data_IF_014030851472
#
_entry.id   IF_014030851472
#
_cell.length_a   1.000
_cell.length_b   1.000
_cell.length_c   1.000
_cell.angle_alpha   90.00
_cell.angle_beta   90.00
_cell.angle_gamma   90.00
#
_symmetry.space_group_name_H-M   'P 1'
#
loop_
_entity.id
_entity.type
_entity.pdbx_description
1 polymer ?
#
# COMPACT_ATOMS: atom_id res chain seq x y z
N UNK A 1 27.09 9.55 5.86
CA UNK A 1 25.92 9.72 6.16
C UNK A 1 24.98 10.12 4.84
N UNK A 2 26.01 10.50 3.57
CA UNK A 2 25.53 10.60 2.52
C UNK A 2 25.39 8.67 1.18
N UNK A 3 25.98 7.78 1.96
CA UNK A 3 25.67 6.56 1.08
C UNK A 3 24.92 5.67 1.85
N UNK A 4 24.27 6.28 3.10
CA UNK A 4 23.01 5.80 3.63
C UNK A 4 21.81 5.36 2.78
N UNK A 5 21.72 4.62 2.06
CA UNK A 5 20.50 3.32 0.87
C UNK A 5 19.63 4.89 0.86
N UNK A 6 19.22 5.55 -0.19
CA UNK A 6 18.20 5.97 -0.51
C UNK A 6 16.94 5.37 -0.89
N UNK A 7 17.32 3.85 -0.60
CA UNK A 7 16.04 3.66 -1.00
C UNK A 7 15.40 3.18 0.70
N UNK A 8 15.94 2.93 1.41
CA UNK A 8 15.64 2.66 2.67
C UNK A 8 14.70 3.67 3.21
N UNK A 9 15.50 5.03 2.64
CA UNK A 9 15.17 6.54 3.18
C UNK A 9 13.90 6.97 2.41
N UNK A 10 13.69 6.58 1.23
CA UNK A 10 12.31 6.62 0.58
C UNK A 10 10.92 5.86 0.76
N UNK A 11 11.62 4.13 1.06
CA UNK A 11 10.55 3.95 1.85
C UNK A 11 10.33 4.62 2.84
N UNK A 12 11.17 4.46 3.79
CA UNK A 12 10.86 5.20 5.16
C UNK A 12 9.75 6.46 4.85
N UNK A 13 9.85 7.11 4.02
CA UNK A 13 9.26 8.44 3.37
C UNK A 13 7.26 8.07 2.97
N UNK A 14 7.61 7.22 2.07
CA UNK A 14 6.77 6.52 1.37
C UNK A 14 5.75 6.10 2.50
N UNK A 15 6.10 5.20 3.10
CA UNK A 15 4.73 4.21 4.07
C UNK A 15 4.78 5.64 4.95
N UNK A 16 5.29 6.55 6.05
CA UNK A 16 4.87 7.79 6.33
C UNK A 16 3.54 8.65 5.66
N UNK A 17 3.81 8.92 4.13
CA UNK A 17 2.87 9.58 3.71
C UNK A 17 1.67 8.57 3.76
N UNK A 18 1.74 7.34 3.08
CA UNK A 18 0.69 6.63 2.92
C UNK A 18 -0.23 6.13 4.85
N UNK A 19 0.59 5.93 5.53
CA UNK A 19 0.32 5.73 7.36
C UNK A 19 -0.77 6.98 7.02
N UNK A 20 -0.24 8.27 7.14
CA UNK A 20 -0.86 9.51 7.18
C UNK A 20 -1.88 9.88 6.53
N UNK A 21 -1.94 9.35 5.13
CA UNK A 21 -3.63 9.62 4.36
C UNK A 21 -4.15 8.34 4.45
N UNK A 22 -3.78 6.99 5.39
CA UNK A 22 -5.02 6.28 5.83
C UNK A 22 -5.20 6.77 7.29
N UNK A 23 -4.58 7.57 7.84
CA UNK A 23 -5.10 8.04 9.33
C UNK A 23 -6.45 8.80 8.94
N UNK A 24 -5.63 9.69 8.06
CA UNK A 24 -6.76 11.21 7.57
C UNK A 24 -8.04 10.82 7.12
N UNK A 25 -8.20 9.14 6.59
CA UNK A 25 -9.15 8.72 5.57
C UNK A 25 -10.25 8.38 7.04
N UNK A 26 -9.50 8.09 7.82
CA UNK A 26 -10.28 7.72 9.28
C UNK A 26 -10.61 8.99 10.55
N UNK A 27 -10.44 9.89 9.62
CA UNK A 27 -10.99 11.50 10.66
C UNK A 27 -9.81 11.50 11.59
N UNK A 28 -8.77 11.05 11.82
CA UNK A 28 -7.10 11.12 12.72
C UNK A 28 -6.38 12.65 11.97
N UNK A 29 -6.67 13.53 12.36
CA UNK A 29 -6.11 14.77 12.36
C UNK A 29 -5.23 15.49 13.54
N UNK A 30 -5.02 16.49 13.21
CA UNK A 30 -4.06 17.53 13.96
C UNK A 30 -2.91 16.99 14.59
N UNK A 31 -2.94 17.09 15.61
CA UNK A 31 -1.39 16.58 16.27
C UNK A 31 -1.09 15.21 16.13
N UNK A 32 -2.14 14.47 16.85
CA UNK A 32 -2.13 12.80 16.43
C UNK A 32 -1.86 12.23 14.95
N UNK A 33 -2.32 12.97 14.08
CA UNK A 33 -1.77 12.66 12.45
C UNK A 33 -0.38 12.80 12.15
N UNK A 34 0.45 13.97 13.32
CA UNK A 34 1.60 14.12 13.12
C UNK A 34 2.72 12.88 13.95
N UNK A 35 2.47 12.92 14.54
CA UNK A 35 2.69 11.54 15.62
C UNK A 35 3.03 10.11 14.77
N UNK A 36 1.87 10.22 13.95
CA UNK A 36 1.35 8.86 13.07
C UNK A 36 2.52 9.18 12.12
N UNK A 37 2.39 10.10 11.31
CA UNK A 37 3.62 10.16 10.37
C UNK A 37 5.08 10.29 10.77
N UNK A 38 5.14 10.78 12.18
CA UNK A 38 6.61 10.45 12.77
C UNK A 38 6.58 8.92 13.17
N UNK A 39 5.64 8.14 13.70
CA UNK A 39 6.11 6.72 14.03
C UNK A 39 6.26 5.63 13.13
N UNK A 40 5.65 6.30 12.13
CA UNK A 40 5.85 5.58 10.41
C UNK A 40 7.04 5.84 9.81
N UNK A 41 7.85 7.06 10.27
CA UNK A 41 8.56 7.67 9.57
C UNK A 41 9.78 7.02 10.15
N UNK A 42 9.77 6.29 11.41
CA UNK A 42 10.64 6.17 12.15
C UNK A 42 10.64 4.18 12.55
N UNK A 43 9.66 3.57 12.12
CA UNK A 43 9.13 2.25 12.12
C UNK A 43 10.91 1.34 12.28
N UNK A 44 11.59 1.88 11.12
CA UNK A 44 12.59 1.38 10.89
C UNK A 44 14.12 1.70 11.19
N UNK A 45 14.01 2.49 11.99
CA UNK A 45 15.15 2.85 12.20
C UNK A 45 16.51 2.43 13.05
N UNK A 46 15.84 1.14 13.94
CA UNK A 46 16.60 0.31 14.46
C UNK A 46 17.70 -0.55 13.39
N UNK A 47 17.54 -0.35 12.22
CA UNK A 47 18.49 -0.95 11.25
C UNK A 47 19.87 -0.17 11.16
N UNK A 48 19.92 0.70 11.53
CA UNK A 48 21.50 1.29 12.06
C UNK A 48 22.46 0.26 12.75
N UNK A 49 21.73 -0.28 13.37
CA UNK A 49 22.48 -1.48 14.11
C UNK A 49 22.69 -2.83 13.35
N UNK A 50 21.89 -2.82 12.50
CA UNK A 50 22.19 -4.25 11.08
C UNK A 50 23.59 -3.99 10.62
N UNK A 51 24.30 -5.04 10.26
CA UNK A 51 25.00 -5.33 9.64
C UNK A 51 25.06 -5.04 8.38
N UNK A 52 25.76 -4.41 7.31
CA UNK A 52 25.81 -3.68 6.27
C UNK A 52 25.47 -4.80 5.85
N UNK A 53 26.29 -5.81 5.63
CA UNK A 53 26.58 -7.45 4.37
C UNK A 53 25.15 -7.93 4.88
N UNK A 54 24.37 -8.09 6.26
CA UNK A 54 23.49 -8.45 5.87
C UNK A 54 22.04 -8.15 5.39
N UNK A 55 21.85 -6.00 5.75
CA UNK A 55 21.00 -5.39 5.61
C UNK A 55 20.70 -5.27 3.76
N UNK A 56 22.02 -5.34 2.95
CA UNK A 56 22.23 -4.93 1.67
C UNK A 56 22.18 -6.25 1.05
N UNK A 57 22.71 -7.83 1.87
CA UNK A 57 22.50 -8.98 0.55
C UNK A 57 21.45 -9.35 -0.77
N UNK A 58 21.99 -9.76 -1.03
CA UNK A 58 21.30 -9.74 -3.01
C UNK A 58 20.41 -10.77 -2.61
N UNK A 59 21.07 -11.80 -1.72
CA UNK A 59 19.69 -13.40 -1.94
C UNK A 59 19.21 -13.82 -0.62
N UNK A 60 18.59 -14.21 -0.11
CA UNK A 60 17.65 -14.62 0.68
C UNK A 60 19.02 -14.76 2.10
N UNK A 61 17.91 -13.99 2.97
CA UNK A 61 18.69 -14.05 4.33
C UNK A 61 19.14 -15.64 4.47
N UNK A 62 19.83 -16.10 5.24
CA UNK A 62 20.30 -17.63 6.39
C UNK A 62 19.61 -17.07 7.46
N UNK A 63 19.08 -18.31 8.18
CA UNK A 63 18.25 -18.48 9.79
C UNK A 63 18.93 -17.14 10.66
N UNK A 64 20.42 -17.09 10.87
CA UNK A 64 21.16 -16.78 11.32
C UNK A 64 21.06 -14.83 11.21
N UNK A 65 21.41 -15.08 9.95
CA UNK A 65 21.26 -13.38 9.71
C UNK A 65 19.58 -12.45 9.66
N UNK A 66 18.37 -13.78 9.46
CA UNK A 66 17.29 -13.04 9.67
C UNK A 66 17.02 -13.01 11.14
N UNK A 67 17.60 -14.00 12.38
CA UNK A 67 17.90 -13.30 13.41
C UNK A 67 18.43 -12.13 13.90
N UNK A 68 19.47 -11.95 12.73
CA UNK A 68 19.75 -10.47 13.57
C UNK A 68 19.07 -9.81 12.75
N UNK A 69 18.64 -9.68 11.94
CA UNK A 69 17.48 -8.05 11.33
C UNK A 69 16.21 -8.06 11.93
N UNK A 70 15.74 -9.49 12.33
CA UNK A 70 14.59 -9.15 13.44
C UNK A 70 15.15 -8.23 14.49
N UNK A 71 16.05 -8.08 14.98
CA UNK A 71 16.50 -6.83 16.04
C UNK A 71 15.79 -5.48 16.20
N UNK A 72 15.98 -5.47 14.51
CA UNK A 72 15.87 -3.78 14.52
C UNK A 72 15.04 -3.22 15.13
N UNK A 73 13.47 -3.85 15.47
CA UNK A 73 12.60 -3.83 15.78
C UNK A 73 12.85 -3.22 17.20
N UNK A 74 13.01 -3.76 18.24
CA UNK A 74 13.42 -3.60 19.27
C UNK A 74 14.70 -2.37 19.88
N UNK A 75 15.92 -2.78 18.76
CA UNK A 75 16.72 -1.44 18.64
C UNK A 75 16.05 -0.59 18.21
N UNK A 76 15.27 -0.13 17.31
CA UNK A 76 14.65 0.83 16.77
C UNK A 76 13.90 1.42 18.01
N UNK A 77 12.95 0.61 18.78
CA UNK A 77 12.08 1.00 20.04
C UNK A 77 13.16 1.59 20.92
N UNK A 78 14.17 0.75 21.86
CA UNK A 78 14.91 0.93 22.74
C UNK A 78 15.57 3.05 22.28
N UNK A 79 15.77 3.19 20.90
CA UNK A 79 16.75 4.13 20.62
C UNK A 79 15.60 5.52 20.66
N UNK A 80 14.40 4.90 20.19
CA UNK A 80 13.02 6.00 20.20
C UNK A 80 12.82 6.66 21.71
N UNK A 81 13.09 5.21 22.69
CA UNK A 81 12.30 5.45 24.11
C UNK A 81 13.60 6.19 24.76
N UNK A 82 14.57 6.51 24.37
CA UNK A 82 15.61 7.40 24.78
C UNK A 82 15.78 8.74 23.85
N UNK A 83 15.51 9.26 23.29
CA UNK A 83 15.03 10.05 22.61
C UNK A 83 14.65 10.87 23.20
N UNK A 84 14.94 12.13 23.42
CA UNK A 84 13.91 13.33 24.13
C UNK A 84 12.60 13.99 23.06
N UNK A 85 11.74 14.54 23.68
CA UNK A 85 10.58 14.65 23.03
C UNK A 85 10.11 14.10 21.75
N UNK A 86 10.34 12.50 21.81
CA UNK A 86 9.88 11.35 20.59
C UNK A 86 8.63 11.38 21.36
N UNK A 87 7.31 11.47 20.22
CA UNK A 87 6.30 10.82 20.53
C UNK A 87 5.66 9.81 21.24
N UNK A 88 4.98 9.48 21.88
CA UNK A 88 5.17 8.03 22.37
C UNK A 88 4.54 7.04 21.65
N UNK A 89 3.71 7.00 20.56
CA UNK A 89 3.87 5.89 19.31
C UNK A 89 4.72 5.70 18.62
N UNK A 90 5.98 6.37 18.98
CA UNK A 90 7.23 5.92 17.67
C UNK A 90 7.85 4.74 18.34
N UNK A 91 7.91 4.36 19.48
CA UNK A 91 9.01 3.57 20.33
C UNK A 91 7.51 1.97 19.94
N UNK A 92 6.46 2.76 19.93
CA UNK A 92 5.73 1.32 20.32
C UNK A 92 5.18 1.11 18.56
N UNK A 93 5.33 1.72 17.33
CA UNK A 93 5.24 1.15 16.18
C UNK A 93 6.39 0.31 15.92
N UNK A 94 7.70 1.07 16.19
CA UNK A 94 8.94 0.37 15.85
C UNK A 94 9.23 -1.01 16.52
N UNK A 95 8.22 -0.68 17.82
CA UNK A 95 8.43 -2.20 18.27
C UNK A 95 7.49 -3.38 17.58
N UNK A 96 6.56 -2.77 17.11
CA UNK A 96 4.93 -3.45 16.89
C UNK A 96 5.17 -4.34 15.22
N UNK A 97 5.68 -3.16 14.18
CA UNK A 97 4.88 -2.91 12.97
C UNK A 97 5.66 -4.17 11.90
N UNK A 98 6.30 -5.33 12.79
CA UNK A 98 6.44 -6.61 11.98
C UNK A 98 5.39 -7.86 12.93
N UNK A 99 4.52 -7.42 13.98
CA UNK A 99 3.68 -8.79 14.13
C UNK A 99 2.35 -8.52 13.75
N UNK A 100 1.58 -9.32 13.03
CA UNK A 100 0.48 -9.47 12.94
C UNK A 100 -0.64 -9.46 14.25
N UNK A 101 -1.80 -9.49 13.13
CA UNK A 101 -3.01 -9.26 13.69
C UNK A 101 -3.19 -10.19 15.50
N UNK A 102 -3.12 -11.62 14.75
CA UNK A 102 -2.85 -12.16 15.90
C UNK A 102 -1.37 -13.15 16.89
N UNK A 103 -0.80 -11.40 16.55
CA UNK A 103 0.47 -11.79 17.22
C UNK A 103 1.75 -12.10 17.07
N UNK A 104 1.57 -13.12 16.00
CA UNK A 104 2.20 -13.64 15.62
C UNK A 104 3.04 -12.96 14.39
N UNK A 105 4.98 -13.52 13.98
CA UNK A 105 5.48 -12.72 14.16
C UNK A 105 6.85 -12.17 14.90
N UNK A 106 7.28 -11.11 15.09
CA UNK A 106 8.66 -10.59 15.80
C UNK A 106 8.43 -9.47 16.34
N UNK A 107 8.89 -8.92 17.37
CA UNK A 107 9.73 -9.83 18.71
C UNK A 107 8.65 -11.35 18.87
N UNK A 108 9.11 -11.96 19.11
CA UNK A 108 8.10 -13.17 19.69
C UNK A 108 8.23 -13.16 21.14
N UNK A 109 6.93 -13.72 21.91
CA UNK A 109 6.64 -13.48 23.37
C UNK A 109 6.51 -12.58 23.85
N UNK A 110 5.42 -11.72 23.45
CA UNK A 110 5.20 -10.05 23.90
C UNK A 110 3.74 -10.66 25.17
N UNK A 111 3.30 -11.53 25.12
CA UNK A 111 2.03 -11.44 25.82
C UNK A 111 0.68 -11.29 25.35
N UNK A 112 -0.44 -11.72 25.96
CA UNK A 112 -1.50 -11.27 25.26
C UNK A 112 -1.59 -9.46 25.15
N UNK A 113 -1.79 -8.95 24.23
CA UNK A 113 -1.92 -7.76 24.18
C UNK A 113 -2.86 -7.06 22.90
N UNK A 114 -2.95 -5.87 22.42
CA UNK A 114 -3.51 -5.58 21.07
C UNK A 114 -2.94 -4.65 20.68
N UNK A 115 -2.74 -4.92 18.88
CA UNK A 115 -1.47 -3.85 18.33
C UNK A 115 -2.29 -2.71 18.43
N UNK A 116 -1.60 -1.56 18.54
CA UNK A 116 -1.65 -0.14 18.37
C UNK A 116 -2.68 -0.01 17.40
N UNK A 117 -3.26 0.97 17.15
CA UNK A 117 -4.08 1.32 15.93
C UNK A 117 -3.30 2.03 15.15
N UNK A 118 -1.68 2.68 15.09
CA UNK A 118 -1.08 3.28 14.41
C UNK A 118 0.05 2.24 14.01
N UNK A 119 0.32 1.29 14.57
CA UNK A 119 0.86 -0.02 14.27
C UNK A 119 0.23 -0.84 12.68
N UNK A 120 -1.24 -0.95 13.02
CA UNK A 120 -1.63 -1.51 11.95
C UNK A 120 -2.02 -0.81 11.17
N UNK A 121 -1.71 0.41 10.95
CA UNK A 121 -1.59 1.33 9.35
C UNK A 121 -0.55 0.55 9.08
N UNK A 122 0.82 1.45 9.77
CA UNK A 122 2.01 1.35 9.39
C UNK A 122 2.37 0.13 8.84
N UNK A 123 1.85 -1.36 9.46
CA UNK A 123 2.13 -2.37 8.86
C UNK A 123 1.17 -2.61 7.64
N UNK A 124 0.15 -2.32 7.18
CA UNK A 124 -0.49 -2.29 6.02
C UNK A 124 0.69 -1.07 4.95
N UNK A 125 0.89 0.15 5.33
CA UNK A 125 1.83 0.95 4.48
C UNK A 125 2.85 0.12 4.31
N UNK A 126 3.88 -0.55 4.96
CA UNK A 126 4.98 -0.72 4.78
C UNK A 126 4.81 -1.75 3.73
N UNK A 127 4.17 -3.35 3.72
CA UNK A 127 3.94 -4.19 3.31
C UNK A 127 3.67 -3.62 1.69
N UNK A 128 2.77 -2.55 1.79
CA UNK A 128 2.02 -2.29 0.15
C UNK A 128 3.32 -1.79 -0.29
N UNK A 129 4.07 -0.42 0.01
CA UNK A 129 5.52 -0.28 -0.63
C UNK A 129 6.30 -1.07 -0.55
N UNK A 130 6.30 -1.48 -0.25
CA UNK A 130 7.87 -2.95 -0.20
C UNK A 130 6.93 -3.86 -1.09
N UNK A 131 6.24 -4.07 -1.45
CA UNK A 131 5.52 -4.70 -2.73
C UNK A 131 5.33 -4.03 -3.86
N UNK A 132 5.11 -2.44 -4.07
CA UNK A 132 4.70 -1.66 -5.09
C UNK A 132 6.21 -1.19 -5.43
N UNK A 133 6.87 -0.95 -5.14
CA UNK A 133 8.48 -0.45 -4.78
C UNK A 133 9.21 -0.89 -5.75
N UNK A 134 9.71 -0.91 -7.11
CA UNK A 134 10.74 -1.52 -7.86
C UNK A 134 12.26 -1.53 -7.18
N UNK A 135 12.70 -2.91 -7.01
CA UNK A 135 13.73 -3.51 -6.21
C UNK A 135 14.73 -3.20 -7.43
N UNK A 136 16.60 -3.72 -7.43
CA UNK A 136 17.09 -3.70 -8.22
C UNK A 136 16.97 -5.09 -8.75
N UNK A 137 16.39 -5.95 -7.98
CA UNK A 137 15.68 -7.33 -8.18
C UNK A 137 14.20 -7.38 -8.60
N UNK A 138 13.56 -6.71 -8.56
CA UNK A 138 12.10 -6.97 -8.75
C UNK A 138 11.71 -5.84 -9.21
N UNK A 139 10.61 -5.87 -10.62
CA UNK A 139 10.05 -5.10 -10.92
C UNK A 139 8.44 -4.73 -9.68
N UNK A 140 8.30 -3.58 -9.27
CA UNK A 140 6.86 -3.48 -8.25
C UNK A 140 5.94 -4.08 -9.09
N UNK A 141 4.89 -4.66 -8.24
CA UNK A 141 3.24 -5.06 -8.75
C UNK A 141 2.42 -3.93 -8.85
N UNK A 142 1.67 -4.35 -9.98
CA UNK A 142 0.64 -3.46 -9.76
C UNK A 142 -0.35 -4.02 -8.57
N UNK A 143 -1.17 -3.00 -8.40
CA UNK A 143 -2.17 -2.44 -6.94
C UNK A 143 -3.03 -3.81 -6.76
N UNK A 144 -3.65 -3.74 -7.79
CA UNK A 144 -4.63 -5.34 -8.15
C UNK A 144 -4.02 -6.82 -7.54
N UNK A 145 -2.89 -6.83 -8.09
CA UNK A 145 -2.13 -8.33 -7.44
C UNK A 145 -1.93 -7.95 -6.04
N UNK A 146 -1.12 -6.70 -5.63
CA UNK A 146 -0.76 -6.70 -4.06
C UNK A 146 -2.10 -6.90 -3.35
N UNK A 147 -3.08 -6.43 -3.95
CA UNK A 147 -4.48 -6.55 -2.81
C UNK A 147 -4.86 -8.02 -2.95
N UNK A 148 -5.03 -9.10 -4.25
CA UNK A 148 -5.13 -10.35 -4.27
C UNK A 148 -3.99 -11.00 -3.15
N UNK A 149 -2.70 -10.49 -2.85
CA UNK A 149 -1.77 -10.90 -1.93
C UNK A 149 -1.93 -10.41 -0.62
N UNK A 150 -2.35 -9.41 0.07
CA UNK A 150 -2.43 -8.54 1.07
C UNK A 150 -3.89 -9.21 1.79
N UNK A 151 -5.07 -9.55 0.81
CA UNK A 151 -6.62 -9.54 0.90
C UNK A 151 -6.55 -10.92 0.73
N UNK A 152 -6.00 -11.82 0.65
CA UNK A 152 -6.42 -13.48 1.07
C UNK A 152 -7.37 -13.52 2.34
N UNK A 153 -8.58 -14.06 1.70
CA UNK A 153 -9.80 -14.23 2.85
C UNK A 153 -8.84 -14.68 4.04
N UNK A 154 -8.79 -14.24 5.25
CA UNK A 154 -8.53 -15.03 6.78
C UNK A 154 -6.78 -15.14 6.95
N UNK A 155 -6.46 -13.98 6.18
CA UNK A 155 -4.58 -13.73 6.21
C UNK A 155 -5.02 -13.15 8.18
N UNK A 156 -4.25 -13.29 9.01
CA UNK A 156 -4.16 -13.00 10.30
C UNK A 156 -2.91 -11.75 10.13
N UNK A 157 -2.62 -11.44 8.85
CA UNK A 157 -1.55 -10.63 8.86
C UNK A 157 -1.95 -9.07 9.63
N UNK A 158 -2.90 -8.60 8.59
CA UNK A 158 -3.95 -7.38 8.74
C UNK A 158 -5.01 -7.35 9.68
N UNK A 159 -5.74 -6.43 9.51
CA UNK A 159 -7.03 -5.80 10.36
C UNK A 159 -7.53 -5.60 9.19
N UNK A 160 -8.64 -6.51 8.61
CA UNK A 160 -9.39 -6.57 7.63
C UNK A 160 -9.99 -5.68 7.13
N UNK A 161 -10.96 -5.11 8.12
CA UNK A 161 -11.48 -3.49 8.09
C UNK A 161 -10.61 -2.44 7.74
N UNK A 162 -9.50 -2.14 7.83
CA UNK A 162 -8.37 -1.10 7.83
C UNK A 162 -7.61 -1.37 6.60
N UNK A 163 -7.70 -2.90 6.18
CA UNK A 163 -6.48 -3.17 4.97
C UNK A 163 -7.77 -2.82 3.70
N UNK A 164 -8.99 -3.20 3.78
CA UNK A 164 -10.01 -2.68 3.08
C UNK A 164 -10.11 -1.47 2.57
N UNK A 165 -10.21 -0.76 3.79
CA UNK A 165 -10.17 0.82 3.90
C UNK A 165 -9.02 1.42 2.94
N UNK A 166 -7.86 0.95 3.29
CA UNK A 166 -6.02 1.19 2.77
C UNK A 166 -6.35 0.96 1.00
N UNK A 167 -7.17 -0.08 0.79
CA UNK A 167 -7.05 -0.62 -0.62
C UNK A 167 -8.38 0.52 -1.53
N UNK A 168 -9.27 1.08 -0.85
CA UNK A 168 -10.00 1.67 -1.49
C UNK A 168 -9.45 3.30 -1.45
N UNK A 169 -8.57 3.53 -0.61
CA UNK A 169 -7.81 5.37 -0.46
C UNK A 169 -6.87 4.74 -1.50
N UNK A 170 -6.23 3.78 -2.06
CA UNK A 170 -5.51 3.78 -2.58
C UNK A 170 -5.45 3.86 -4.39
N UNK A 171 -7.15 4.41 -4.79
CA UNK A 171 -7.68 4.26 -5.85
C UNK A 171 -7.64 3.17 -6.85
N UNK A 172 -8.45 2.26 -7.13
CA UNK A 172 -8.25 1.09 -7.95
C UNK A 172 -7.87 1.82 -9.29
N UNK A 173 -8.18 2.44 -9.66
CA UNK A 173 -8.33 3.33 -11.03
C UNK A 173 -8.25 5.06 -10.32
N UNK A 174 -7.09 5.83 -10.45
CA UNK A 174 -7.37 6.91 -10.65
C UNK A 174 -7.43 7.60 -11.72
N UNK A 175 -8.31 8.74 -11.51
CA UNK A 175 -7.99 9.47 -13.20
C UNK A 175 -7.52 9.89 -13.77
N UNK A 176 -7.34 9.63 -14.85
CA UNK A 176 -6.47 9.23 -16.31
C UNK A 176 -6.12 7.85 -16.50
N UNK A 177 -6.06 7.09 -15.54
CA UNK A 177 -6.15 5.72 -16.04
C UNK A 177 -6.70 4.73 -17.20
N UNK A 178 -5.65 4.25 -17.95
CA UNK A 178 -6.73 2.83 -18.38
C UNK A 178 -7.19 2.08 -17.90
N UNK A 179 -8.11 1.46 -18.11
CA UNK A 179 -8.66 0.05 -18.03
C UNK A 179 -9.61 -0.89 -18.98
N UNK A 180 -9.69 -2.13 -18.30
CA UNK A 180 -10.06 -2.98 -19.26
C UNK A 180 -11.44 -3.13 -18.29
N UNK A 181 -12.75 -3.41 -19.32
CA UNK A 181 -14.28 -4.18 -18.85
C UNK A 181 -14.48 -5.25 -19.07
N UNK A 182 -15.45 -5.24 -18.58
CA UNK A 182 -15.61 -7.06 -18.36
C UNK A 182 -16.45 -7.38 -19.76
N UNK A 183 -16.63 -6.19 -20.48
CA UNK A 183 -17.37 -6.20 -22.25
C UNK A 183 -15.78 -6.20 -22.88
N UNK A 184 -14.53 -6.64 -22.35
CA UNK A 184 -13.32 -6.61 -22.97
C UNK A 184 -13.03 -5.07 -23.56
N UNK A 185 -14.04 -4.28 -23.87
CA UNK A 185 -14.01 -2.54 -23.70
C UNK A 185 -12.90 -2.19 -23.29
N UNK A 186 -12.07 -1.18 -23.75
CA UNK A 186 -11.03 -0.26 -23.07
C UNK A 186 -11.26 0.99 -22.54
N UNK A 187 -11.30 1.87 -21.43
CA UNK A 187 -11.93 2.83 -21.24
C UNK A 187 -10.52 3.89 -20.29
N UNK A 188 -10.90 5.06 -20.49
CA UNK A 188 -9.95 5.66 -19.59
C UNK A 188 -10.83 6.49 -18.07
N UNK A 189 -10.51 6.30 -17.19
CA UNK A 189 -10.82 6.70 -15.38
C UNK A 189 -10.98 8.09 -15.77
N UNK A 190 -12.32 8.59 -15.72
CA UNK A 190 -12.80 10.27 -15.83
C UNK A 190 -13.03 10.84 -14.60
N UNK A 191 -13.43 10.12 -13.33
CA UNK A 191 -13.89 10.58 -12.07
C UNK A 191 -14.03 8.86 -11.56
N UNK A 192 -13.82 9.40 -9.72
CA UNK A 192 -13.93 8.20 -9.11
C UNK A 192 -15.18 8.37 -8.48
N UNK A 193 -16.07 7.05 -7.62
CA UNK A 193 -16.42 7.20 -6.93
C UNK A 193 -16.79 7.43 -5.48
N UNK A 194 -17.30 8.50 -5.55
CA UNK A 194 -17.22 8.44 -3.72
C UNK A 194 -17.42 7.44 -2.69
N UNK A 195 -17.64 6.25 -3.29
CA UNK A 195 -17.70 5.77 -1.93
C UNK A 195 -17.63 4.08 -2.33
N UNK A 196 -17.42 3.66 -3.57
CA UNK A 196 -17.18 2.57 -4.09
C UNK A 196 -16.35 2.41 -5.08
N UNK A 197 -14.62 2.73 -4.65
CA UNK A 197 -13.23 2.83 -5.70
C UNK A 197 -13.35 1.80 -6.73
N UNK A 198 -14.19 0.79 -6.48
CA UNK A 198 -14.12 -0.27 -7.95
C UNK A 198 -15.02 0.04 -8.99
N UNK A 199 -16.14 0.93 -8.45
CA UNK A 199 -17.12 1.49 -9.43
C UNK A 199 -16.58 3.00 -10.14
N UNK A 200 -15.50 3.13 -10.75
CA UNK A 200 -15.34 4.70 -11.46
C UNK A 200 -15.97 5.09 -12.64
N UNK A 201 -16.33 6.29 -12.91
CA UNK A 201 -16.80 6.59 -14.40
C UNK A 201 -15.90 6.44 -15.20
N UNK A 202 -15.87 6.50 -16.43
CA UNK A 202 -15.21 5.60 -17.36
C UNK A 202 -15.40 6.10 -18.39
N UNK A 203 -14.45 6.64 -19.16
CA UNK A 203 -14.94 7.09 -20.86
C UNK A 203 -14.23 5.61 -21.79
N UNK A 204 -15.45 4.90 -22.35
CA UNK A 204 -14.69 3.92 -23.02
C UNK A 204 -14.22 4.30 -24.57
N UNK A 205 -13.00 4.01 -24.86
CA UNK A 205 -12.16 4.62 -25.89
C UNK A 205 -12.22 3.78 -27.26
N UNK A 206 -11.98 2.51 -26.73
CA UNK A 206 -12.11 1.29 -27.78
C UNK A 206 -13.13 0.18 -27.38
N UNK A 207 -13.75 -0.22 -28.62
CA UNK A 207 -14.97 -1.48 -28.19
C UNK A 207 -14.31 -2.74 -27.59
N UNK A 208 -15.05 -3.63 -27.87
CA UNK A 208 -15.13 -5.16 -27.28
C UNK A 208 -13.82 -6.00 -28.46
N UNK A 209 -14.17 -5.51 -29.64
CA UNK A 209 -13.21 -5.53 -30.75
C UNK A 209 -11.92 -5.26 -30.84
N UNK A 210 -11.58 -4.13 -29.79
CA UNK A 210 -10.08 -3.24 -29.80
C UNK A 210 -10.05 -2.50 -31.64
N UNK A 211 -11.56 -1.74 -31.79
CA UNK A 211 -11.76 -0.74 -32.67
C UNK A 211 -11.50 0.48 -31.65
N UNK A 212 -11.30 1.67 -31.92
CA UNK A 212 -11.27 2.91 -31.18
C UNK A 212 -13.07 3.77 -32.03
N UNK A 213 -13.37 3.87 -30.65
CA UNK A 213 -14.95 4.85 -31.40
C UNK A 213 -14.24 5.68 -31.87
N UNK A 214 -15.17 6.28 -32.54
CA UNK A 214 -15.01 7.88 -33.31
C UNK A 214 -15.60 8.60 -32.03
N UNK A 215 -16.46 8.17 -31.94
CA UNK A 215 -17.03 9.23 -30.01
C UNK A 215 -16.78 8.41 -28.60
N UNK A 216 -16.20 8.85 -27.85
CA UNK A 216 -15.85 8.07 -27.34
C UNK A 216 -16.79 7.91 -26.12
N UNK A 217 -17.73 7.18 -25.36
CA UNK A 217 -18.76 6.96 -24.53
C UNK A 217 -18.23 6.67 -23.24
N UNK A 218 -19.00 8.11 -22.62
CA UNK A 218 -19.19 8.13 -20.97
C UNK A 218 -20.18 6.86 -20.16
N UNK A 219 -19.79 5.96 -19.65
CA UNK A 219 -20.35 5.13 -18.71
C UNK A 219 -19.75 5.25 -16.94
N UNK A 220 -20.74 4.72 -16.62
CA UNK A 220 -20.99 4.72 -15.17
C UNK A 220 -21.03 3.27 -14.75
N UNK A 221 -19.70 2.76 -14.00
CA UNK A 221 -19.30 0.89 -14.14
C UNK A 221 -19.94 0.79 -12.77
N UNK A 222 -21.15 1.75 -12.08
CA UNK A 222 -22.20 1.23 -11.05
C UNK A 222 -23.71 1.18 -11.34
N UNK A 223 -23.55 1.27 -12.74
CA UNK A 223 -24.95 0.82 -13.54
C UNK A 223 -25.25 -0.59 -13.72
N UNK A 224 -26.06 -0.87 -13.74
CA UNK A 224 -26.74 -2.50 -13.31
C UNK A 224 -27.71 -3.29 -14.94
N UNK A 225 -27.48 -4.06 -15.20
CA UNK A 225 -28.49 -4.42 -15.88
C UNK A 225 -30.06 -5.18 -15.81
N UNK A 226 -30.70 -5.63 -16.40
CA UNK A 226 -31.91 -6.02 -16.33
C UNK A 226 -32.28 -7.12 -14.98
N UNK A 227 -31.30 -8.04 -15.00
CA UNK A 227 -30.79 -9.30 -14.25
C UNK A 227 -29.93 -8.41 -12.80
N UNK A 228 -29.92 -7.19 -12.70
CA UNK A 228 -29.13 -7.19 -11.39
C UNK A 228 -27.49 -6.75 -11.31
N UNK A 229 -26.80 -7.71 -12.76
CA UNK A 229 -25.75 -7.47 -12.77
C UNK A 229 -24.75 -6.17 -12.99
N UNK A 230 -23.40 -5.99 -12.83
CA UNK A 230 -23.14 -4.42 -13.22
C UNK A 230 -22.76 -5.05 -14.76
N UNK A 231 -23.65 -3.96 -15.85
CA UNK A 231 -23.58 -3.99 -16.90
C UNK A 231 -21.73 -3.82 -17.53
N UNK A 232 -21.40 -2.87 -17.01
CA UNK A 232 -19.47 -2.53 -17.61
C UNK A 232 -18.93 -2.90 -16.45
N UNK A 233 -18.36 -3.24 -15.64
CA UNK A 233 -17.48 -3.57 -14.55
C UNK A 233 -15.84 -3.59 -14.76
N UNK A 234 -15.03 -2.77 -14.36
CA UNK A 234 -13.76 -2.59 -14.29
C UNK A 234 -12.93 -4.18 -13.83
N UNK A 235 -12.30 -5.29 -14.95
CA UNK A 235 -11.57 -6.19 -14.52
C UNK A 235 -10.13 -5.54 -14.17
N UNK A 236 -9.20 -4.99 -14.72
CA UNK A 236 -7.75 -4.62 -14.74
C UNK A 236 -7.57 -3.08 -15.13
N UNK A 237 -6.56 -2.49 -14.35
CA UNK A 237 -5.74 -1.48 -15.21
C UNK A 237 -4.75 -2.26 -16.51
N UNK A 238 -4.69 -1.41 -17.29
CA UNK A 238 -3.60 -1.56 -18.59
C UNK A 238 -2.54 -0.49 -18.70
N UNK A 239 -1.60 -1.05 -19.05
CA UNK A 239 -0.21 -0.19 -19.42
C UNK A 239 -0.78 0.63 -20.62
N UNK A 240 -0.68 2.07 -20.62
CA UNK A 240 -0.81 2.91 -21.75
C UNK A 240 0.10 3.16 -23.02
N UNK A 241 1.24 2.80 -22.14
CA UNK A 241 2.26 2.63 -22.78
C UNK A 241 2.67 1.02 -23.82
N UNK A 242 2.25 0.45 -23.46
CA UNK A 242 1.70 -1.03 -24.29
C UNK A 242 1.33 -1.24 -25.58
N UNK A 243 -0.10 0.08 -25.06
CA UNK A 243 -0.81 0.10 -26.10
C UNK A 243 -0.79 1.47 -27.29
N UNK A 244 0.31 2.60 -27.19
CA UNK A 244 0.58 3.50 -27.45
C UNK A 244 -0.70 4.11 -27.58
N UNK A 245 -1.19 4.40 -26.32
CA UNK A 245 -2.50 5.38 -25.82
C UNK A 245 -1.91 6.40 -24.70
N UNK A 246 -2.47 7.77 -25.29
CA UNK A 246 -1.96 8.71 -24.31
C UNK A 246 -3.64 8.82 -23.36
N UNK A 247 -3.90 8.71 -22.31
CA UNK A 247 -5.09 8.45 -21.53
C UNK A 247 -5.53 10.20 -21.24
N UNK A 248 -4.64 11.11 -21.14
CA UNK A 248 -5.18 12.25 -20.56
C UNK A 248 -5.58 13.16 -21.85
N UNK A 249 -5.32 12.54 -22.96
CA UNK A 249 -6.25 12.95 -24.31
C UNK A 249 -7.84 12.56 -24.12
N UNK A 250 -8.41 11.78 -23.15
CA UNK A 250 -9.26 11.52 -22.96
C UNK A 250 -10.47 12.07 -22.02
N UNK A 251 -9.50 12.73 -20.40
CA UNK A 251 -10.17 13.24 -20.11
C UNK A 251 -11.55 14.46 -19.84
#
# INVERSE_FOLDING_TARGET
MKKYDNYTFTHMVNVSALAMAQARALNIEGTLLREFGFAALMHDIGKVHTPLDVLNKPDKLTKDEFDVMKRHVVDGAHILRRTPEMPALAPIVAFEHHLKQDLSGYPEKIGSRKLNLCTMIVSIADVFDALRSTRPYRKGLATDRIRNIMGEQGSPAFNQPLLKRFVNLMGLFPVGNLVRLNTDELAVVTAEHPTDPFRPQVKIIMDEKGEFLEEPLLANTWERDGRGEHSRAVVEAVDPESLDIDPLKYL
#
